data_IF_117914864305
#
_entry.id   IF_117914864305
#
_cell.length_a   1.000
_cell.length_b   1.000
_cell.length_c   1.000
_cell.angle_alpha   90.00
_cell.angle_beta   90.00
_cell.angle_gamma   90.00
#
_symmetry.space_group_name_H-M   'P 1'
#
loop_
_entity.id
_entity.type
_entity.pdbx_description
1 polymer ?
#
# COMPACT_ATOMS: atom_id res chain seq x y z
N UNK A 1 -2.94 3.39 7.91
CA UNK A 1 -4.00 2.55 8.12
C UNK A 1 -4.08 1.36 9.10
N UNK A 2 -2.93 0.66 8.90
CA UNK A 2 -2.86 -0.53 9.80
C UNK A 2 -2.31 -0.02 11.45
N UNK A 3 -1.88 0.59 11.48
CA UNK A 3 -1.22 1.57 12.83
C UNK A 3 -2.65 1.97 13.60
N UNK A 4 -3.55 2.93 12.65
CA UNK A 4 -4.74 3.37 13.11
C UNK A 4 -5.71 2.17 13.50
N UNK A 5 -5.92 1.23 12.71
CA UNK A 5 -6.86 -0.07 12.83
C UNK A 5 -6.61 -0.69 14.57
N UNK A 6 -4.66 -0.74 15.01
CA UNK A 6 -4.51 -1.11 15.96
C UNK A 6 -4.83 -0.22 16.63
N UNK A 7 -4.84 1.34 16.46
CA UNK A 7 -4.74 2.01 17.80
C UNK A 7 -5.99 2.49 18.22
N UNK A 8 -7.08 2.14 17.24
CA UNK A 8 -7.92 2.48 17.08
C UNK A 8 -8.37 4.18 17.03
N UNK A 9 -7.84 4.47 16.02
CA UNK A 9 -7.51 6.21 15.19
C UNK A 9 -7.98 5.82 14.33
N UNK A 10 -9.35 6.91 14.00
CA UNK A 10 -10.62 7.02 12.48
C UNK A 10 -9.66 6.85 11.30
N UNK A 11 -9.70 5.82 10.54
CA UNK A 11 -9.51 5.84 8.96
C UNK A 11 -10.05 7.21 7.99
N UNK A 12 -9.22 7.74 7.63
CA UNK A 12 -10.23 8.74 6.87
C UNK A 12 -9.89 8.44 5.66
N UNK A 13 -10.97 8.35 4.73
CA UNK A 13 -10.95 7.47 3.16
C UNK A 13 -12.12 9.28 2.79
N UNK A 14 -11.41 9.26 1.48
CA UNK A 14 -11.92 10.78 0.54
C UNK A 14 -13.00 10.12 -0.36
N UNK A 15 -13.44 11.13 -0.28
CA UNK A 15 -14.66 11.22 -0.28
C UNK A 15 -15.48 9.94 -0.51
N UNK A 16 -15.98 9.24 -1.36
CA UNK A 16 -16.74 7.60 -1.21
C UNK A 16 -15.71 6.73 -1.09
N UNK A 17 -14.46 7.07 -1.79
CA UNK A 17 -14.04 5.74 -1.31
C UNK A 17 -13.46 4.85 -2.59
N UNK A 18 -14.34 5.54 -3.62
CA UNK A 18 -14.37 4.70 -5.01
C UNK A 18 -13.31 5.05 -6.32
N UNK A 19 -12.01 5.90 -5.46
CA UNK A 19 -10.61 5.97 -5.96
C UNK A 19 -9.82 4.78 -6.50
N UNK A 20 -9.62 4.07 -7.68
CA UNK A 20 -9.55 2.75 -8.24
C UNK A 20 -7.56 3.19 -7.99
N UNK A 21 -7.21 2.27 -7.49
CA UNK A 21 -5.29 1.84 -7.48
C UNK A 21 -4.54 0.75 -7.96
N UNK A 22 -4.00 0.62 -8.56
CA UNK A 22 -3.18 -0.87 -8.75
C UNK A 22 -2.07 -1.23 -7.59
N UNK A 23 -2.16 -1.83 -6.95
CA UNK A 23 -1.58 -2.55 -5.59
C UNK A 23 -0.88 -3.62 -6.01
N UNK A 24 0.70 -3.41 -5.73
CA UNK A 24 1.77 -4.31 -5.95
C UNK A 24 2.65 -4.67 -4.28
N UNK A 25 2.71 -6.04 -4.01
CA UNK A 25 3.53 -6.13 -3.30
C UNK A 25 5.16 -5.49 -3.37
N UNK A 26 5.65 -5.27 -2.32
CA UNK A 26 6.96 -4.90 -2.25
C UNK A 26 8.08 -5.14 -2.38
N UNK A 27 7.87 -6.50 -2.13
CA UNK A 27 9.14 -7.52 -2.63
C UNK A 27 9.47 -7.40 -4.40
N UNK A 28 7.92 -8.36 -5.08
CA UNK A 28 7.76 -7.62 -6.43
C UNK A 28 8.42 -6.71 -7.04
N UNK A 29 7.54 -5.20 -6.21
CA UNK A 29 8.78 -3.70 -7.14
C UNK A 29 9.87 -3.88 -7.18
N UNK A 30 10.31 -4.83 -6.00
CA UNK A 30 12.17 -4.44 -5.44
C UNK A 30 12.83 -5.38 -6.73
N UNK A 31 11.82 -6.83 -7.20
CA UNK A 31 12.71 -7.86 -7.79
C UNK A 31 12.34 -6.72 -9.14
N UNK A 32 11.51 -6.00 -9.80
CA UNK A 32 11.47 -5.62 -10.51
C UNK A 32 12.38 -4.47 -10.55
N UNK A 33 12.71 -3.56 -9.93
CA UNK A 33 13.35 -2.86 -10.10
C UNK A 33 15.10 -3.18 -10.39
N UNK A 34 15.37 -4.62 -9.36
CA UNK A 34 16.36 -4.99 -9.52
C UNK A 34 16.90 -5.68 -10.71
N UNK A 35 15.50 -6.10 -11.62
CA UNK A 35 15.78 -6.54 -12.68
C UNK A 35 16.16 -5.79 -14.19
N UNK A 36 15.42 -4.43 -13.78
CA UNK A 36 15.89 -3.68 -14.81
C UNK A 36 17.19 -3.21 -15.10
N UNK A 37 17.50 -3.01 -13.41
CA UNK A 37 19.18 -2.54 -13.28
C UNK A 37 19.97 -2.98 -14.14
N UNK A 38 19.95 -4.32 -14.18
CA UNK A 38 20.66 -5.52 -14.80
C UNK A 38 20.46 -6.07 -16.21
N UNK A 39 19.21 -5.50 -16.05
CA UNK A 39 19.00 -6.58 -17.91
C UNK A 39 17.91 -5.29 -18.77
N UNK A 40 17.87 -4.30 -18.29
CA UNK A 40 17.25 -3.21 -18.94
C UNK A 40 18.07 -2.71 -19.79
N UNK A 41 17.32 -1.96 -20.71
CA UNK A 41 17.89 -1.45 -22.04
C UNK A 41 18.54 0.28 -20.78
N UNK A 42 19.11 0.87 -21.46
CA UNK A 42 20.34 1.88 -21.01
C UNK A 42 19.18 2.75 -21.88
N UNK A 43 18.55 3.93 -21.26
CA UNK A 43 17.96 5.35 -21.52
C UNK A 43 16.47 4.54 -21.42
N UNK A 44 16.34 3.27 -21.19
CA UNK A 44 14.94 3.18 -21.99
C UNK A 44 13.90 3.64 -20.29
N UNK A 45 12.33 3.81 -20.27
CA UNK A 45 11.34 3.10 -19.40
C UNK A 45 10.67 2.17 -19.05
N UNK A 46 10.01 1.69 -18.34
CA UNK A 46 9.49 0.29 -17.45
C UNK A 46 8.24 1.33 -16.69
N UNK A 47 7.45 0.77 -16.98
CA UNK A 47 6.60 0.47 -15.96
C UNK A 47 6.01 -0.52 -15.05
N UNK A 48 5.98 -0.17 -13.58
CA UNK A 48 5.80 -1.78 -12.82
C UNK A 48 4.53 -1.54 -12.63
N UNK A 49 3.34 -2.47 -12.74
CA UNK A 49 2.24 -2.72 -11.84
C UNK A 49 1.86 -3.85 -11.30
N UNK A 50 0.73 -3.91 -10.34
CA UNK A 50 0.47 -4.97 -10.14
C UNK A 50 0.17 -6.13 -10.69
N UNK A 51 -1.31 -5.62 -11.69
CA UNK A 51 -2.71 -5.73 -12.61
C UNK A 51 -3.45 -6.12 -11.31
N UNK A 52 -3.25 -5.73 -10.56
CA UNK A 52 -4.53 -5.71 -9.36
C UNK A 52 -5.08 -4.21 -8.72
N UNK A 53 -6.42 -3.70 -9.81
CA UNK A 53 -7.27 -2.57 -9.16
C UNK A 53 -8.27 -2.92 -7.96
N UNK A 54 -7.97 -2.39 -7.14
CA UNK A 54 -9.20 -2.01 -6.24
C UNK A 54 -9.63 -0.88 -6.06
N UNK A 55 -10.69 -0.47 -5.06
CA UNK A 55 -11.49 0.63 -5.23
C UNK A 55 -10.21 0.78 -3.34
N UNK A 56 -10.43 2.53 -3.17
CA UNK A 56 -9.83 2.46 -1.44
C UNK A 56 -10.47 1.84 -0.31
N UNK A 57 -11.75 1.95 -0.41
CA UNK A 57 -13.15 1.58 0.11
C UNK A 57 -12.93 -0.04 0.41
N UNK A 58 -12.72 -0.71 -0.48
CA UNK A 58 -12.76 -2.19 -0.59
C UNK A 58 -11.33 -2.55 0.22
N UNK A 59 -10.07 -2.20 -0.50
CA UNK A 59 -8.67 -2.41 0.43
C UNK A 59 -8.90 -1.73 1.67
N UNK A 60 -9.28 -0.87 2.50
CA UNK A 60 -9.66 -0.47 3.79
C UNK A 60 -10.47 -1.57 4.11
N UNK A 61 -11.46 -1.65 3.72
CA UNK A 61 -12.44 -3.45 4.51
C UNK A 61 -11.22 -4.24 4.62
N UNK A 62 -11.15 -4.73 3.38
CA UNK A 62 -9.99 -6.11 3.58
C UNK A 62 -8.41 -5.92 4.50
N UNK A 63 -8.06 -4.64 4.88
CA UNK A 63 -6.96 -4.38 5.72
C UNK A 63 -7.92 -4.30 6.86
N UNK A 64 -8.97 -4.03 7.41
CA UNK A 64 -9.52 -4.21 8.77
C UNK A 64 -10.09 -5.53 9.46
N UNK A 65 -9.90 -6.27 8.02
CA UNK A 65 -10.83 -7.95 8.36
C UNK A 65 -9.11 -8.50 8.64
N UNK A 66 -8.02 -8.33 8.35
CA UNK A 66 -6.80 -8.67 8.44
C UNK A 66 -6.51 -8.54 9.05
N UNK A 67 -6.37 -7.03 9.82
CA UNK A 67 -5.53 -6.50 11.05
C UNK A 67 -6.65 -7.03 12.15
N UNK A 68 -8.11 -7.21 12.25
CA UNK A 68 -9.18 -7.41 13.59
C UNK A 68 -8.83 -8.69 13.65
N UNK A 69 -8.34 -9.77 12.51
CA UNK A 69 -7.99 -11.08 12.52
C UNK A 69 -6.49 -11.30 13.25
N UNK A 70 -5.81 -10.73 12.85
CA UNK A 70 -4.49 -10.48 13.40
C UNK A 70 -3.98 -10.46 15.14
N UNK A 71 -4.96 -9.41 15.27
CA UNK A 71 -5.05 -8.49 16.95
C UNK A 71 -6.61 -9.50 17.55
N UNK A 72 -6.50 -10.45 17.21
CA UNK A 72 -7.55 -11.44 18.20
C UNK A 72 -9.19 -10.55 18.46
N UNK A 73 -9.72 -9.51 17.34
CA UNK A 73 -10.66 -9.37 17.69
C UNK A 73 -12.14 -9.77 16.78
N UNK A 74 -13.00 -9.84 16.83
CA UNK A 74 -14.26 -9.69 16.10
C UNK A 74 -13.81 -9.74 14.76
N UNK A 75 -14.34 -10.28 13.61
CA UNK A 75 -14.10 -9.79 12.21
C UNK A 75 -14.98 -8.45 11.93
N UNK A 76 -14.25 -7.32 11.69
CA UNK A 76 -15.54 -6.13 11.37
C UNK A 76 -15.60 -5.26 12.77
N UNK A 77 -14.89 -5.70 13.58
CA UNK A 77 -14.66 -4.71 15.26
C UNK A 77 -14.59 -3.06 14.58
N UNK A 78 -13.93 -2.99 13.85
CA UNK A 78 -12.86 -2.13 13.12
C UNK A 78 -13.37 -1.69 12.33
N UNK A 79 -14.97 -1.82 11.37
CA UNK A 79 -15.35 -1.11 10.32
C UNK A 79 -16.01 0.61 11.42
N UNK A 80 -16.20 0.23 12.42
CA UNK A 80 -16.71 1.72 12.92
C UNK A 80 -15.92 3.42 12.62
N UNK A 81 -14.06 2.51 12.78
CA UNK A 81 -13.15 3.04 12.80
C UNK A 81 -13.43 4.02 11.16
N UNK A 82 -14.15 3.33 9.96
CA UNK A 82 -14.13 4.15 8.69
C UNK A 82 -14.74 5.70 9.20
N UNK A 83 -13.70 6.84 8.34
CA UNK A 83 -14.53 8.57 8.18
C UNK A 83 -14.29 8.47 7.05
N UNK A 84 -14.94 8.93 6.15
CA UNK A 84 -15.15 9.55 4.61
C UNK A 84 -15.03 11.16 5.33
N UNK A 85 -14.33 11.95 4.37
CA UNK A 85 -13.77 12.81 4.55
C UNK A 85 -13.60 13.62 3.10
N UNK A 86 -13.98 15.16 3.27
CA UNK A 86 -14.16 16.24 1.80
C UNK A 86 -13.05 15.47 0.85
N UNK A 87 -13.26 15.20 -0.58
CA UNK A 87 -12.41 14.53 -1.30
C UNK A 87 -11.41 15.43 -2.05
N UNK A 88 -10.32 15.42 -2.31
CA UNK A 88 -9.13 16.24 -3.13
C UNK A 88 -9.86 16.76 -4.38
N UNK A 89 -9.23 18.33 -4.32
CA UNK A 89 -10.01 18.63 -5.75
C UNK A 89 -8.89 17.98 -7.33
N UNK A 90 -9.51 17.97 -7.87
CA UNK A 90 -8.88 17.02 -9.41
C UNK A 90 -8.11 15.86 -8.38
N UNK A 91 -9.01 14.99 -7.74
CA UNK A 91 -8.67 13.48 -7.58
C UNK A 91 -9.41 12.50 -8.54
N UNK A 92 -8.02 12.10 -8.70
CA UNK A 92 -7.93 11.40 -10.02
C UNK A 92 -8.92 9.63 -9.80
N UNK A 93 -9.79 9.71 -10.45
CA UNK A 93 -10.56 8.90 -10.09
C UNK A 93 -9.86 7.18 -10.20
N UNK A 94 -9.08 6.91 -11.12
CA UNK A 94 -8.38 5.38 -11.42
C UNK A 94 -7.01 6.37 -12.19
N UNK A 95 -6.23 4.97 -11.54
CA UNK A 95 -4.68 4.82 -12.01
C UNK A 95 -4.57 2.96 -12.41
N UNK A 96 -4.67 3.22 -13.51
CA UNK A 96 -4.26 1.87 -14.34
C UNK A 96 -2.93 1.44 -14.68
N UNK A 97 -1.98 0.86 -14.76
CA UNK A 97 -0.60 0.42 -15.05
C UNK A 97 -0.26 -0.62 -16.53
N UNK A 98 -0.52 0.64 -17.39
CA UNK A 98 0.20 -0.64 -17.99
C UNK A 98 1.94 -1.53 -17.92
N UNK A 99 1.88 -3.08 -17.77
CA UNK A 99 3.04 -3.15 -17.67
C UNK A 99 3.47 -4.23 -18.44
N UNK A 100 2.97 -4.40 -19.61
CA UNK A 100 3.08 -5.08 -21.13
C UNK A 100 4.56 -4.67 -20.98
N UNK A 101 5.12 -4.11 -21.10
CA UNK A 101 6.67 -3.91 -21.48
C UNK A 101 7.87 -4.52 -20.61
N UNK A 102 7.42 -4.25 -19.46
CA UNK A 102 8.49 -4.84 -18.41
C UNK A 102 8.05 -6.41 -18.78
N UNK A 103 6.98 -7.20 -19.00
CA UNK A 103 6.79 -8.71 -19.01
C UNK A 103 7.29 -8.88 -20.45
N UNK A 104 7.18 -8.21 -21.67
CA UNK A 104 7.39 -8.54 -23.04
C UNK A 104 8.67 -8.75 -22.98
N UNK A 105 9.54 -7.48 -22.55
CA UNK A 105 11.00 -7.53 -22.81
C UNK A 105 11.81 -8.05 -21.89
N UNK A 106 11.35 -8.27 -20.42
CA UNK A 106 12.31 -8.68 -19.32
C UNK A 106 11.61 -9.84 -18.51
N UNK A 107 10.48 -10.58 -18.98
CA UNK A 107 9.82 -11.51 -18.69
C UNK A 107 9.58 -11.34 -17.14
N UNK A 108 9.41 -10.22 -16.54
CA UNK A 108 8.64 -10.17 -15.49
C UNK A 108 7.22 -9.90 -14.94
N UNK A 109 6.98 -10.55 -13.88
CA UNK A 109 5.36 -10.50 -13.85
C UNK A 109 5.49 -10.47 -12.24
N UNK A 110 4.03 -10.26 -11.65
CA UNK A 110 4.26 -10.08 -10.36
C UNK A 110 3.77 -11.48 -9.93
N UNK A 111 4.69 -12.49 -8.48
CA UNK A 111 4.78 -13.25 -8.03
C UNK A 111 3.58 -13.42 -7.08
N UNK A 112 3.27 -12.83 -6.41
CA UNK A 112 2.70 -12.59 -4.85
C UNK A 112 1.46 -12.11 -5.41
N UNK A 113 0.67 -13.04 -5.34
CA UNK A 113 -1.17 -12.56 -5.13
C UNK A 113 -1.51 -11.73 -4.19
N UNK A 114 -2.25 -10.48 -4.57
CA UNK A 114 -2.88 -9.65 -3.82
C UNK A 114 -3.05 -9.75 -2.23
N UNK A 115 -4.02 -10.55 -2.18
CA UNK A 115 -4.68 -11.10 -0.79
C UNK A 115 -3.15 -11.80 0.16
N UNK A 116 -2.80 -12.38 -0.52
CA UNK A 116 -1.17 -12.62 -0.06
C UNK A 116 -0.32 -11.59 0.52
N UNK A 117 -0.12 -10.60 -0.23
CA UNK A 117 0.93 -9.59 0.15
C UNK A 117 0.40 -8.55 0.88
N UNK A 118 -0.60 -8.91 1.01
CA UNK A 118 -1.28 -7.62 2.01
C UNK A 118 -1.47 -8.28 3.38
N UNK A 119 -1.88 -9.49 3.53
CA UNK A 119 -1.67 -10.60 4.37
C UNK A 119 -0.16 -10.04 5.28
N UNK A 120 0.92 -11.01 4.15
CA UNK A 120 1.98 -10.63 4.66
C UNK A 120 2.28 -9.03 5.68
N UNK A 121 2.28 -8.14 4.65
CA UNK A 121 2.05 -6.86 4.34
C UNK A 121 1.74 -6.38 5.98
N UNK A 122 0.18 -6.87 6.51
CA UNK A 122 -0.18 -6.57 7.79
C UNK A 122 0.86 -7.21 8.94
N UNK A 123 0.63 -8.53 8.75
CA UNK A 123 1.33 -9.12 10.01
C UNK A 123 3.18 -8.21 10.25
N UNK A 124 3.76 -8.02 9.02
CA UNK A 124 4.92 -7.26 9.29
C UNK A 124 4.81 -6.13 10.03
N UNK A 125 3.55 -5.36 9.95
CA UNK A 125 3.38 -4.02 10.50
C UNK A 125 3.05 -4.53 12.50
N UNK A 126 2.36 -5.39 12.34
CA UNK A 126 2.18 -5.95 13.46
C UNK A 126 3.14 -6.37 14.28
N UNK A 127 3.92 -6.87 13.62
CA UNK A 127 5.38 -7.56 14.75
C UNK A 127 6.41 -6.66 14.41
N UNK A 128 6.10 -5.23 13.58
CA UNK A 128 7.33 -4.39 13.73
C UNK A 128 6.66 -3.12 14.41
N UNK A 129 5.97 -3.32 15.49
CA UNK A 129 5.51 -1.60 16.35
C UNK A 129 6.48 -0.79 16.39
N UNK A 130 7.67 -0.91 17.17
CA UNK A 130 8.50 -0.10 17.61
C UNK A 130 9.06 0.62 16.81
N UNK A 131 9.30 -0.29 15.64
CA UNK A 131 9.52 0.91 13.92
C UNK A 131 8.44 1.66 13.95
N UNK A 132 7.48 1.51 13.65
CA UNK A 132 6.19 2.22 13.38
C UNK A 132 6.27 3.39 14.01
N UNK A 133 6.41 3.24 15.64
CA UNK A 133 6.18 3.86 16.72
C UNK A 133 7.12 5.29 16.46
N UNK A 134 8.72 4.85 16.45
CA UNK A 134 9.86 5.82 16.14
C UNK A 134 9.70 6.57 15.08
N UNK A 135 8.90 6.00 13.76
CA UNK A 135 8.88 6.87 12.70
C UNK A 135 8.11 7.54 12.45
N UNK A 136 6.83 7.54 13.91
CA UNK A 136 5.27 8.18 14.08
C UNK A 136 6.03 9.43 14.76
N UNK A 137 6.66 9.19 15.52
CA UNK A 137 7.54 9.80 16.90
C UNK A 137 8.86 11.37 16.08
N UNK A 138 9.43 10.76 15.00
CA UNK A 138 10.16 11.71 14.55
C UNK A 138 9.51 12.73 13.64
N UNK A 139 8.36 12.37 13.19
CA UNK A 139 7.37 12.99 12.34
C UNK A 139 7.14 14.37 13.21
N UNK A 140 7.02 13.96 14.67
CA UNK A 140 6.63 15.13 15.75
C UNK A 140 7.79 16.16 16.27
N UNK A 141 8.93 15.57 16.09
CA UNK A 141 10.34 16.29 16.46
C UNK A 141 10.53 17.16 15.46
N UNK A 142 10.07 17.04 14.23
CA UNK A 142 10.28 18.33 13.53
C UNK A 142 12.14 18.38 13.09
N UNK A 143 13.07 17.68 13.39
CA UNK A 143 13.80 17.48 12.98
C UNK A 143 14.44 17.09 11.77
N UNK A 144 14.34 17.41 10.69
CA UNK A 144 15.02 17.70 9.05
C UNK A 144 16.02 18.73 8.97
N UNK A 145 17.03 19.23 9.96
CA UNK A 145 18.06 19.66 9.80
C UNK A 145 18.72 18.90 8.41
N UNK A 146 17.92 19.76 7.24
CA UNK A 146 19.24 19.52 5.99
C UNK A 146 20.75 20.10 6.30
N UNK A 147 21.78 19.93 6.49
CA UNK A 147 22.76 20.29 6.43
C UNK A 147 22.99 20.76 5.02
N UNK A 148 23.19 21.74 4.30
CA UNK A 148 24.01 22.24 3.45
C UNK A 148 25.47 21.62 3.55
#
# INVERSE_FOLDING_TARGET
MIKNIKDNIPLPIYGEGLNIRDWLFVEDHAKAIDLILHKGEVGDTYNIGGLNEWTNIDLVKHLIKLTDKKLNRPQGTSNSLIQFVTDRAGHDKRYAIDASKIENKLGWTPSVKFEEGLEKTVEWYIRNTEWLDNIASRKLTGDVSINE
#
